data_IF_871509649127
#
_entry.id   IF_871509649127
#
_cell.length_a   1.000
_cell.length_b   1.000
_cell.length_c   1.000
_cell.angle_alpha   90.00
_cell.angle_beta   90.00
_cell.angle_gamma   90.00
#
_symmetry.space_group_name_H-M   'P 1'
#
loop_
_entity.id
_entity.type
_entity.pdbx_description
1 polymer ?
#
# COMPACT_ATOMS: atom_id res chain seq x y z
N UNK A 1 1.06 13.92 -11.95
CA UNK A 1 0.56 13.15 -11.51
C UNK A 1 -0.08 13.31 -9.91
N UNK A 2 -1.16 12.72 -10.60
CA UNK A 2 -1.98 12.88 -9.18
C UNK A 2 -1.95 12.53 -8.23
N UNK A 3 -1.69 12.69 -7.00
CA UNK A 3 -1.58 11.96 -5.55
C UNK A 3 -2.65 10.89 -5.39
N UNK A 4 -1.71 9.47 -5.90
CA UNK A 4 -2.51 8.10 -5.04
C UNK A 4 -2.72 7.81 -3.92
N UNK A 5 -2.95 7.97 -3.01
CA UNK A 5 -2.87 7.66 -1.41
C UNK A 5 -4.41 7.34 -0.76
N UNK A 6 -3.99 6.46 -0.01
CA UNK A 6 -5.56 6.23 0.79
C UNK A 6 -4.53 5.62 2.27
N UNK A 7 -5.88 5.96 3.56
CA UNK A 7 -5.24 5.46 4.90
C UNK A 7 -6.17 3.84 5.27
N UNK A 8 -5.19 3.08 5.83
CA UNK A 8 -5.77 1.64 6.74
C UNK A 8 -5.51 1.80 7.67
N UNK A 9 -6.36 1.22 8.87
CA UNK A 9 -5.94 0.73 9.90
C UNK A 9 -5.33 -0.30 10.41
N UNK A 10 -3.91 -0.49 11.46
CA UNK A 10 -3.47 -1.67 11.48
C UNK A 10 -4.06 -2.60 11.60
N UNK A 11 -5.78 -2.88 12.32
CA UNK A 11 -6.24 -4.18 12.47
C UNK A 11 -7.24 -4.54 11.18
N UNK A 12 -7.19 -3.61 10.01
CA UNK A 12 -7.58 -3.64 9.01
C UNK A 12 -6.91 -4.52 7.89
N UNK A 13 -5.34 -4.82 8.31
CA UNK A 13 -5.12 -5.98 7.50
C UNK A 13 -4.47 -7.08 8.00
N UNK A 14 -3.82 -8.30 7.19
CA UNK A 14 -2.85 -9.42 7.45
C UNK A 14 -2.09 -9.22 6.39
N UNK A 15 -0.89 -9.24 6.41
CA UNK A 15 0.16 -9.83 5.90
C UNK A 15 -0.22 -9.03 4.05
N UNK A 16 -1.34 -8.38 3.95
CA UNK A 16 -1.75 -7.66 2.57
C UNK A 16 -2.70 -6.66 2.71
N UNK A 17 -2.62 -5.65 1.91
CA UNK A 17 -3.52 -4.62 2.26
C UNK A 17 -3.98 -4.41 0.98
N UNK A 18 -5.02 -4.24 1.20
CA UNK A 18 -6.37 -3.99 -0.12
C UNK A 18 -6.53 -2.57 -0.70
N UNK A 19 -6.46 -2.75 -2.07
CA UNK A 19 -6.57 -1.74 -3.05
C UNK A 19 -7.88 -1.50 -3.35
N UNK A 20 -8.33 -0.19 -2.37
CA UNK A 20 -9.44 0.41 -2.93
C UNK A 20 -9.79 0.02 -4.24
N UNK A 21 -11.47 -0.18 -4.71
CA UNK A 21 -11.49 0.44 -6.42
C UNK A 21 -11.24 1.74 -6.85
N UNK A 22 -12.05 2.54 -6.31
CA UNK A 22 -11.24 3.85 -6.41
C UNK A 22 -9.96 4.14 -6.77
N UNK A 23 -8.84 4.08 -6.11
CA UNK A 23 -7.49 4.04 -5.99
C UNK A 23 -6.79 3.38 -7.47
N UNK A 24 -7.17 1.83 -7.63
CA UNK A 24 -7.44 1.25 -8.77
C UNK A 24 -7.21 1.44 -10.35
N UNK A 25 -8.66 2.31 -9.81
CA UNK A 25 -9.58 3.08 -11.02
C UNK A 25 -8.10 4.59 -10.96
N UNK A 26 -7.81 5.36 -10.48
CA UNK A 26 -7.18 6.44 -10.30
C UNK A 26 -5.61 5.60 -10.45
N UNK A 27 -5.38 4.90 -10.16
CA UNK A 27 -3.81 4.30 -10.92
C UNK A 27 -3.80 3.86 -12.46
N UNK A 28 -5.06 3.24 -12.67
CA UNK A 28 -5.27 3.07 -14.06
C UNK A 28 -4.76 4.18 -15.50
N UNK A 29 -5.62 5.03 -14.84
CA UNK A 29 -5.74 6.60 -15.03
C UNK A 29 -4.58 7.26 -15.48
N UNK A 30 -3.42 6.87 -14.52
CA UNK A 30 -2.06 7.40 -14.60
C UNK A 30 -1.06 6.32 -14.79
N UNK A 31 -1.54 5.62 -15.62
CA UNK A 31 -0.67 4.22 -16.53
C UNK A 31 0.02 3.16 -15.51
N UNK A 32 -0.67 3.10 -14.16
CA UNK A 32 -0.30 2.19 -13.35
C UNK A 32 -1.05 0.85 -13.12
N UNK A 33 -0.48 -0.20 -13.62
CA UNK A 33 -0.74 -1.11 -13.91
C UNK A 33 -1.30 -2.28 -12.41
N UNK A 34 -2.43 -2.16 -11.78
CA UNK A 34 -2.77 -2.67 -10.08
C UNK A 34 -2.86 -3.87 -10.39
N UNK A 35 -2.79 -4.87 -11.73
CA UNK A 35 -2.88 -6.14 -12.09
C UNK A 35 -2.20 -7.26 -11.38
N UNK A 36 -2.39 -8.27 -11.43
CA UNK A 36 -2.15 -9.60 -10.85
C UNK A 36 -0.57 -9.80 -10.93
N UNK A 37 0.73 -10.18 -10.47
CA UNK A 37 1.76 -10.25 -10.68
C UNK A 37 2.70 -8.88 -10.96
N UNK A 38 2.20 -7.83 -10.70
CA UNK A 38 2.59 -6.71 -11.17
C UNK A 38 3.59 -6.28 -9.56
N UNK A 39 4.37 -5.14 -10.14
CA UNK A 39 4.92 -4.68 -9.04
C UNK A 39 4.88 -3.13 -8.54
N UNK A 40 4.26 -2.56 -7.51
CA UNK A 40 4.19 -0.98 -7.86
C UNK A 40 5.11 -0.28 -7.05
N UNK A 41 5.30 0.63 -7.70
CA UNK A 41 6.14 1.53 -6.45
C UNK A 41 5.23 2.36 -5.43
N UNK A 42 5.49 1.95 -3.91
CA UNK A 42 4.71 2.09 -3.04
C UNK A 42 5.97 3.31 -2.13
N UNK A 43 4.91 3.91 -1.57
CA UNK A 43 5.56 4.58 -0.01
C UNK A 43 4.27 4.41 0.97
N UNK A 44 4.79 3.78 2.44
CA UNK A 44 4.12 3.21 3.15
C UNK A 44 4.51 3.98 4.68
N UNK A 45 3.85 4.52 5.03
CA UNK A 45 3.91 5.27 6.55
C UNK A 45 3.38 5.06 7.62
N UNK A 46 3.72 4.70 8.84
CA UNK A 46 3.41 4.50 10.63
C UNK A 46 2.92 5.42 10.65
N UNK A 47 1.50 6.18 10.86
CA UNK A 47 1.44 7.58 11.23
C UNK A 47 1.58 7.94 12.81
N UNK A 48 2.12 6.85 13.36
CA UNK A 48 2.19 7.11 15.02
C UNK A 48 3.37 7.03 15.32
N UNK A 49 4.48 6.24 14.09
CA UNK A 49 6.01 6.61 14.82
C UNK A 49 6.68 7.57 13.98
N UNK A 50 5.69 8.34 12.79
CA UNK A 50 6.20 8.69 11.60
C UNK A 50 7.60 7.76 10.38
N UNK A 51 7.86 6.34 10.89
CA UNK A 51 8.79 5.83 10.01
C UNK A 51 8.17 5.63 8.46
N UNK A 52 8.88 5.64 7.80
CA UNK A 52 8.49 5.39 6.14
C UNK A 52 9.51 4.56 5.50
N UNK A 53 8.72 3.15 5.03
CA UNK A 53 9.00 2.82 4.21
C UNK A 53 8.88 3.12 2.31
N UNK A 54 9.50 2.95 1.62
CA UNK A 54 9.49 3.14 0.38
C UNK A 54 10.16 1.86 -0.68
N UNK A 55 9.41 1.19 -1.67
CA UNK A 55 9.97 0.69 -2.57
C UNK A 55 8.90 -0.16 -3.46
N UNK A 56 9.35 -1.24 -4.02
CA UNK A 56 7.98 -1.59 -4.93
C UNK A 56 8.30 -2.79 -4.43
N UNK A 57 6.56 -3.11 -4.39
CA UNK A 57 5.85 -4.56 -3.55
C UNK A 57 4.74 -4.87 -4.72
N UNK A 58 4.63 -6.02 -4.84
CA UNK A 58 4.06 -7.28 -5.34
C UNK A 58 2.38 -7.20 -5.50
N UNK A 59 1.66 -6.94 -6.30
CA UNK A 59 0.14 -6.71 -5.63
C UNK A 59 -0.38 -8.72 -6.33
N UNK A 60 -0.70 -9.02 -5.23
CA UNK A 60 -1.49 -10.23 -5.54
C UNK A 60 -2.69 -10.38 -6.37
N UNK A 61 -3.01 -11.96 -6.75
CA UNK A 61 -4.61 -12.20 -7.65
C UNK A 61 -5.63 -11.24 -7.15
N UNK A 62 -5.67 -11.17 -5.84
CA UNK A 62 -6.94 -10.67 -5.15
C UNK A 62 -6.84 -8.78 -4.97
N UNK A 63 -5.70 -8.22 -5.63
CA UNK A 63 -5.53 -7.00 -5.96
C UNK A 63 -5.35 -6.11 -4.45
N UNK A 64 -4.27 -6.46 -3.69
CA UNK A 64 -3.73 -6.33 -2.79
C UNK A 64 -2.17 -6.16 -2.68
N UNK A 65 -1.67 -5.25 -1.68
CA UNK A 65 -0.44 -5.02 -1.70
C UNK A 65 0.36 -6.32 -0.48
N UNK A 66 1.15 -6.95 -0.94
CA UNK A 66 1.84 -8.14 -0.43
C UNK A 66 3.02 -7.21 0.41
N UNK A 67 2.65 -7.24 1.63
CA UNK A 67 3.58 -6.47 2.90
C UNK A 67 4.61 -8.10 3.17
N UNK A 68 6.37 -7.57 3.18
CA UNK A 68 7.02 -8.30 3.73
C UNK A 68 7.25 -8.22 5.31
N UNK A 69 7.41 -9.28 5.81
CA UNK A 69 7.53 -9.60 7.40
C UNK A 69 8.42 -8.33 7.98
N UNK A 70 9.91 -7.21 7.27
CA UNK A 70 9.83 -6.30 7.99
C UNK A 70 9.12 -4.92 8.06
N UNK A 71 8.61 -5.08 7.01
CA UNK A 71 7.06 -3.95 6.91
C UNK A 71 6.31 -3.85 8.14
N UNK A 72 5.51 -5.12 7.81
CA UNK A 72 5.00 -5.56 8.78
C UNK A 72 5.68 -5.23 10.79
N UNK A 73 6.19 -5.76 10.54
CA UNK A 73 7.18 -5.14 12.29
C UNK A 73 7.05 -3.47 11.94
N UNK A 74 7.31 -2.56 11.25
CA UNK A 74 7.52 -1.63 11.14
C UNK A 74 5.97 -0.88 11.70
N UNK A 75 5.29 -1.61 11.06
CA UNK A 75 3.84 -1.03 11.10
C UNK A 75 3.45 -1.30 12.05
N UNK A 76 3.67 -2.23 13.32
CA UNK A 76 3.51 -2.67 14.79
C UNK A 76 2.98 -1.58 15.01
N UNK A 77 1.93 -0.96 16.00
CA UNK A 77 1.60 -0.14 16.89
C UNK A 77 1.42 1.12 16.14
N UNK A 78 1.13 0.97 14.49
CA UNK A 78 0.94 2.04 13.98
C UNK A 78 -0.64 2.75 14.24
N UNK A 79 -1.47 2.15 14.46
CA UNK A 79 -3.05 2.45 14.55
C UNK A 79 -3.46 2.83 13.54
N UNK A 80 -3.03 3.68 12.54
CA UNK A 80 -3.13 4.35 11.21
C UNK A 80 -1.93 4.38 10.00
N UNK A 81 -2.01 3.99 9.42
CA UNK A 81 -1.05 3.77 8.26
C UNK A 81 -1.58 4.62 7.23
N UNK A 82 -0.76 5.01 6.44
CA UNK A 82 -0.95 5.76 4.97
C UNK A 82 -0.19 5.07 3.86
N UNK A 83 -0.80 4.81 2.59
CA UNK A 83 -0.28 4.40 1.92
C UNK A 83 -0.40 5.23 0.55
N UNK A 84 0.57 5.92 -0.27
CA UNK A 84 0.85 6.47 -1.69
C UNK A 84 1.25 5.48 -2.79
N UNK A 85 0.76 5.36 -3.76
CA UNK A 85 1.75 4.64 -5.03
C UNK A 85 2.06 5.94 -5.94
N UNK A 86 3.14 5.71 -6.18
CA UNK A 86 3.94 6.67 -7.21
C UNK A 86 4.38 5.70 -7.96
#
# INVERSE_FOLDING_TARGET
>A
MKLIEWEVKEDDYQEQINIPATIRKLTMDEGIDTGNKQKVAVRIQNLNTGEIYTGRLAITGTQQLYLPVEIQKMLKGAGQIRIQLV
#
